data_IF_818971544102
#
_entry.id   IF_818971544102
#
_cell.length_a   1.000
_cell.length_b   1.000
_cell.length_c   1.000
_cell.angle_alpha   90.00
_cell.angle_beta   90.00
_cell.angle_gamma   90.00
#
_symmetry.space_group_name_H-M   'P 1'
#
loop_
_entity.id
_entity.type
_entity.pdbx_description
1 polymer ?
#
# COMPACT_ATOMS: atom_id res chain seq x y z
N UNK A 1 -4.82 -13.75 7.07
CA UNK A 1 -5.88 -12.73 7.69
C UNK A 1 -6.94 -12.46 7.94
N UNK A 2 -7.92 -12.21 9.22
CA UNK A 2 -8.84 -12.27 9.81
C UNK A 2 -9.69 -11.24 8.52
N UNK A 3 -10.93 -11.65 7.97
CA UNK A 3 -12.08 -10.91 7.71
C UNK A 3 -11.86 -9.69 8.20
N UNK A 4 -12.21 -8.30 7.62
CA UNK A 4 -11.91 -7.05 8.32
C UNK A 4 -13.37 -6.32 8.40
N UNK A 5 -13.14 -5.99 9.20
CA UNK A 5 -15.14 -5.41 9.93
C UNK A 5 -15.17 -4.75 9.00
N UNK A 6 -16.68 -4.22 9.13
CA UNK A 6 -17.32 -2.91 8.05
C UNK A 6 -16.50 -1.35 8.99
N UNK A 7 -16.31 -1.59 10.39
CA UNK A 7 -15.63 0.43 10.93
C UNK A 7 -14.16 0.47 10.23
N UNK A 8 -13.38 -0.91 10.54
CA UNK A 8 -11.90 -0.04 9.91
C UNK A 8 -12.03 -0.27 8.27
N UNK A 9 -12.76 -1.35 7.62
CA UNK A 9 -12.77 -0.87 6.57
C UNK A 9 -13.68 0.70 5.88
N UNK A 10 -14.29 1.13 6.56
CA UNK A 10 -14.73 2.34 6.14
C UNK A 10 -13.48 3.24 6.84
N UNK A 11 -12.83 3.23 7.81
CA UNK A 11 -12.02 3.89 8.20
C UNK A 11 -10.80 3.86 7.10
N UNK A 12 -10.30 2.83 6.69
CA UNK A 12 -9.20 2.45 5.43
C UNK A 12 -9.84 3.28 4.54
N UNK A 13 -10.79 3.14 4.01
CA UNK A 13 -11.63 4.08 2.73
C UNK A 13 -11.71 4.98 2.97
N UNK A 14 -12.26 5.73 3.64
CA UNK A 14 -11.54 7.35 3.97
C UNK A 14 -10.58 7.74 3.66
N UNK A 15 -9.19 7.12 4.51
CA UNK A 15 -7.99 7.26 4.48
C UNK A 15 -7.34 7.26 3.07
N UNK A 16 -7.91 5.80 2.52
CA UNK A 16 -7.02 6.00 1.36
C UNK A 16 -7.59 7.13 0.26
N UNK A 17 -8.99 7.19 0.25
CA UNK A 17 -9.57 8.44 -0.27
C UNK A 17 -9.20 10.07 -0.14
N UNK A 18 -8.70 10.79 1.23
CA UNK A 18 -7.97 11.76 1.47
C UNK A 18 -6.70 11.50 1.14
N UNK A 19 -5.72 10.73 1.26
CA UNK A 19 -4.68 10.46 1.17
C UNK A 19 -4.17 10.51 -0.30
N UNK A 20 -4.85 9.82 -1.36
CA UNK A 20 -4.65 9.44 -2.32
C UNK A 20 -5.10 10.45 -3.19
N UNK A 21 -5.72 11.35 -2.73
CA UNK A 21 -6.32 12.65 -3.75
C UNK A 21 -4.99 13.59 -3.37
N UNK A 22 -4.74 13.83 -1.91
CA UNK A 22 -3.37 14.16 -1.93
C UNK A 22 -1.97 14.10 -2.77
N UNK A 23 -2.19 12.89 -3.05
CA UNK A 23 -1.02 12.05 -3.49
C UNK A 23 -0.92 12.71 -4.94
N UNK A 24 -2.23 12.27 -5.51
CA UNK A 24 -2.04 12.28 -7.21
C UNK A 24 -2.13 13.69 -7.34
N UNK A 25 -2.72 14.34 -6.99
CA UNK A 25 -3.05 16.24 -7.21
C UNK A 25 -1.36 16.76 -6.96
N UNK A 26 -0.32 16.11 -6.20
CA UNK A 26 0.75 16.91 -5.76
C UNK A 26 2.07 15.86 -7.14
N UNK A 27 1.38 14.64 -7.60
CA UNK A 27 2.39 13.63 -8.32
C UNK A 27 3.40 13.56 -7.28
N UNK A 28 3.28 12.68 -6.27
CA UNK A 28 3.84 12.24 -5.10
C UNK A 28 3.87 11.05 -5.12
N UNK A 29 3.25 10.25 -6.28
CA UNK A 29 3.37 9.02 -6.15
C UNK A 29 2.40 7.70 -6.27
N UNK A 30 2.17 6.99 -5.29
CA UNK A 30 0.88 6.36 -5.37
C UNK A 30 0.22 5.78 -4.00
N UNK A 31 -1.01 5.38 -4.34
CA UNK A 31 -1.92 4.78 -2.87
C UNK A 31 -2.18 3.20 -3.13
N UNK A 32 -1.84 2.41 -2.36
CA UNK A 32 -1.89 1.42 -2.19
C UNK A 32 -2.56 0.43 -1.32
N UNK A 33 -3.81 -0.51 -1.45
CA UNK A 33 -5.01 -0.78 -0.13
C UNK A 33 -4.83 -1.96 -0.10
N UNK A 34 -4.40 -2.37 0.64
CA UNK A 34 -4.47 -4.04 1.52
C UNK A 34 -2.86 -4.71 0.07
N UNK A 35 -2.34 -3.74 -0.24
CA UNK A 35 -0.69 -4.58 -1.25
C UNK A 35 0.25 -4.92 -0.05
N UNK A 36 0.68 -6.41 -0.94
CA UNK A 36 1.40 -7.05 0.10
C UNK A 36 2.72 -6.44 -0.36
N UNK A 37 3.72 -6.58 0.95
CA UNK A 37 5.16 -6.08 1.43
C UNK A 37 6.06 -6.82 1.75
N UNK A 38 7.14 -7.65 1.01
CA UNK A 38 8.10 -8.38 1.24
C UNK A 38 9.41 -7.04 2.43
N UNK A 39 9.05 -7.41 3.89
CA UNK A 39 10.13 -7.33 4.81
C UNK A 39 11.42 -7.67 4.41
N UNK A 40 11.39 -8.89 4.67
CA UNK A 40 12.48 -9.86 4.27
C UNK A 40 12.33 -11.46 3.70
N UNK A 41 12.83 -12.10 3.43
CA UNK A 41 13.57 -13.56 2.49
C UNK A 41 13.78 -13.91 3.17
N UNK A 42 13.47 -15.51 3.31
CA UNK A 42 14.22 -16.74 3.88
C UNK A 42 14.49 -16.47 5.39
N UNK A 43 13.21 -16.62 6.29
CA UNK A 43 11.95 -17.20 5.69
C UNK A 43 11.18 -15.36 5.76
N UNK A 44 10.06 -15.92 4.26
CA UNK A 44 9.93 -14.48 4.02
C UNK A 44 8.58 -13.83 5.00
N UNK A 45 8.75 -12.23 4.96
CA UNK A 45 8.19 -11.39 6.32
C UNK A 45 7.18 -11.05 5.13
N UNK A 46 5.72 -11.14 4.77
CA UNK A 46 5.18 -9.87 4.20
C UNK A 46 4.22 -9.10 5.31
N UNK A 47 4.11 -7.77 5.00
CA UNK A 47 2.99 -7.66 5.44
C UNK A 47 2.17 -6.42 3.72
N UNK A 48 0.52 -6.56 4.67
CA UNK A 48 -0.48 -6.22 4.01
C UNK A 48 -0.74 -4.94 5.27
N UNK A 49 -0.23 -3.92 5.02
CA UNK A 49 -1.30 -2.48 5.69
C UNK A 49 -2.88 -2.13 4.94
N UNK A 50 -3.33 -1.65 5.79
CA UNK A 50 -4.77 -1.06 4.89
C UNK A 50 -4.61 -0.14 3.62
N UNK A 51 -4.09 0.53 3.80
CA UNK A 51 -3.35 1.51 3.54
C UNK A 51 -1.92 2.07 3.60
N UNK A 52 -0.95 1.94 2.37
CA UNK A 52 0.38 2.56 1.96
C UNK A 52 0.53 3.17 0.61
N UNK A 53 1.53 4.01 1.45
CA UNK A 53 2.10 5.38 0.42
C UNK A 53 3.37 4.59 -0.21
N UNK A 54 3.60 4.57 -1.94
CA UNK A 54 4.93 4.77 -2.11
C UNK A 54 5.05 6.00 -3.49
N UNK A 55 6.40 6.40 -2.73
CA UNK A 55 6.76 7.94 -3.87
C UNK A 55 6.94 7.59 -4.92
N UNK A 56 6.77 8.39 -5.95
CA UNK A 56 7.20 8.37 -7.24
C UNK A 56 8.43 7.70 -7.78
N UNK A 57 8.99 7.58 -7.05
CA UNK A 57 10.49 6.91 -7.47
C UNK A 57 10.73 5.53 -7.20
N UNK A 58 9.74 5.35 -6.34
CA UNK A 58 10.01 3.96 -5.63
C UNK A 58 8.82 3.34 -6.73
N UNK A 59 7.70 4.07 -7.16
CA UNK A 59 6.73 3.28 -7.88
C UNK A 59 7.13 2.30 -9.06
N UNK A 60 6.92 1.25 -9.52
CA UNK A 60 7.24 0.58 -10.50
C UNK A 60 7.19 0.92 -11.66
N UNK A 61 7.90 0.97 -12.27
CA UNK A 61 7.78 1.45 -13.66
C UNK A 61 7.24 0.41 -15.05
N UNK A 62 6.88 -0.75 -14.53
CA UNK A 62 6.04 -1.84 -14.92
C UNK A 62 4.81 -2.70 -14.30
N UNK A 63 4.75 -3.32 -14.92
CA UNK A 63 3.46 -4.18 -14.19
C UNK A 63 3.81 -5.13 -13.17
N UNK A 64 3.94 -5.27 -12.36
CA UNK A 64 4.52 -6.35 -11.22
C UNK A 64 3.68 -7.34 -10.34
N UNK A 65 3.64 -8.47 -10.79
CA UNK A 65 3.37 -9.76 -9.92
C UNK A 65 3.48 -9.99 -8.74
N UNK A 66 2.94 -9.96 -7.50
CA UNK A 66 3.12 -10.19 -6.29
C UNK A 66 3.28 -9.45 -5.70
N UNK A 67 4.59 -9.52 -4.98
CA UNK A 67 4.87 -8.46 -3.58
C UNK A 67 5.69 -7.48 -3.66
N UNK A 68 5.57 -6.12 -3.29
CA UNK A 68 6.35 -5.03 -3.53
C UNK A 68 7.96 -5.43 -2.50
N UNK A 69 8.98 -5.56 -2.85
CA UNK A 69 10.28 -5.85 -2.04
C UNK A 69 10.58 -4.25 -1.18
N UNK A 70 11.07 -4.66 0.20
CA UNK A 70 10.62 -3.61 0.87
C UNK A 70 9.58 -3.21 1.58
N UNK A 71 9.57 -2.02 2.25
CA UNK A 71 8.48 -1.13 3.31
C UNK A 71 7.99 -0.45 2.40
N UNK A 72 6.56 0.02 2.94
CA UNK A 72 5.77 1.19 2.23
C UNK A 72 6.73 2.77 2.60
N UNK A 73 6.70 3.92 2.33
CA UNK A 73 7.29 4.68 2.33
C UNK A 73 6.57 5.29 3.71
#
# INVERSE_FOLDING_TARGET
>A
MTPVGLEPARFASWLDNRLRQYVETNQLGEVLVEAGFLLKRRPDTVRAPDVAFLSAARVPSTHMEGFFPGAPD
#
